data_IF_117025016902
#
_entry.id   IF_117025016902
#
_cell.length_a   1.000
_cell.length_b   1.000
_cell.length_c   1.000
_cell.angle_alpha   90.00
_cell.angle_beta   90.00
_cell.angle_gamma   90.00
#
_symmetry.space_group_name_H-M   'P 1'
#
loop_
_entity.id
_entity.type
_entity.pdbx_description
1 polymer ?
#
# COMPACT_ATOMS: atom_id res chain seq x y z
N UNK A 1 -20.66 -1.85 6.29
CA UNK A 1 -20.30 -2.25 5.06
C UNK A 1 -19.95 -3.94 4.62
N UNK A 2 -19.79 -4.04 3.48
CA UNK A 2 -20.02 -5.75 3.50
C UNK A 2 -18.76 -6.34 3.86
N UNK A 3 -18.65 -7.46 3.90
CA UNK A 3 -17.28 -8.02 4.29
C UNK A 3 -16.68 -8.34 3.01
N UNK A 4 -17.72 -8.87 1.46
CA UNK A 4 -17.08 -8.86 0.15
C UNK A 4 -16.41 -7.30 -0.08
N UNK A 5 -16.76 -6.26 0.07
CA UNK A 5 -16.72 -5.38 -0.16
C UNK A 5 -15.08 -4.97 -0.10
N UNK A 6 -14.88 -4.95 2.01
CA UNK A 6 -13.72 -4.60 2.76
C UNK A 6 -12.90 -5.80 1.75
N UNK A 7 -12.86 -7.26 1.67
CA UNK A 7 -11.93 -8.15 0.72
C UNK A 7 -11.49 -7.45 -0.43
N UNK A 8 -12.11 -7.28 -1.47
CA UNK A 8 -12.02 -6.61 -2.64
C UNK A 8 -11.30 -4.95 -2.38
N UNK A 9 -11.68 -4.41 -1.34
CA UNK A 9 -10.61 -3.07 -1.13
C UNK A 9 -8.90 -3.29 -0.55
N UNK A 10 -9.01 -4.66 0.61
CA UNK A 10 -7.70 -5.31 0.71
C UNK A 10 -6.85 -5.57 -0.37
N UNK A 11 -7.59 -6.19 -1.26
CA UNK A 11 -6.71 -7.03 -2.45
C UNK A 11 -6.10 -6.09 -3.22
N UNK A 12 -7.15 -4.62 -3.28
CA UNK A 12 -6.30 -3.48 -4.20
C UNK A 12 -5.66 -3.00 -3.45
N UNK A 13 -5.71 -2.33 -2.34
CA UNK A 13 -4.54 -1.72 -1.27
C UNK A 13 -3.33 -2.80 -0.90
N UNK A 14 -3.38 -3.93 -1.13
CA UNK A 14 -2.31 -4.84 -1.15
C UNK A 14 -1.11 -4.89 -2.77
N UNK A 15 -2.03 -4.99 -3.73
CA UNK A 15 -1.68 -4.91 -4.92
C UNK A 15 -0.87 -3.22 -5.18
N UNK A 16 -1.95 -2.21 -4.54
CA UNK A 16 -1.16 -0.84 -4.71
C UNK A 16 0.16 -0.38 -3.61
N UNK A 17 0.96 -1.29 -2.34
CA UNK A 17 1.88 -1.30 -1.97
C UNK A 17 2.51 -1.77 -2.70
N UNK A 18 2.84 -3.22 -3.41
CA UNK A 18 3.85 -3.83 -4.02
C UNK A 18 4.16 -3.19 -5.29
N UNK A 19 3.05 -2.24 -5.87
CA UNK A 19 3.56 -1.67 -7.06
C UNK A 19 4.39 -0.23 -6.82
N UNK A 20 3.50 0.02 -5.66
CA UNK A 20 4.80 1.05 -4.92
C UNK A 20 5.84 1.45 -4.37
N UNK A 21 6.09 0.01 -4.04
CA UNK A 21 7.45 -0.20 -3.68
C UNK A 21 8.39 -0.54 -4.80
N UNK A 22 7.93 -1.18 -6.11
CA UNK A 22 8.99 -1.37 -7.10
C UNK A 22 9.24 -0.30 -7.73
N UNK A 23 7.98 0.96 -7.49
CA UNK A 23 8.71 2.08 -7.96
C UNK A 23 9.30 2.93 -7.31
N UNK A 24 9.11 2.59 -5.96
CA UNK A 24 10.20 3.36 -4.73
C UNK A 24 11.83 2.37 -5.14
N UNK A 25 11.87 2.10 -5.39
CA UNK A 25 12.78 0.81 -5.67
C UNK A 25 13.61 1.63 -6.77
N UNK A 26 13.05 1.93 -8.38
CA UNK A 26 13.29 2.30 -9.58
C UNK A 26 14.01 3.39 -9.28
N UNK A 27 13.19 4.46 -8.19
CA UNK A 27 13.46 5.86 -7.91
C UNK A 27 14.98 5.82 -7.03
N UNK A 28 14.90 4.51 -5.97
CA UNK A 28 15.98 4.64 -5.56
C UNK A 28 17.66 4.58 -6.39
N UNK A 29 17.12 3.60 -7.20
CA UNK A 29 18.40 3.02 -7.75
C UNK A 29 18.72 4.22 -8.79
N UNK A 30 18.13 5.05 -8.87
CA UNK A 30 18.17 6.52 -10.03
C UNK A 30 18.80 7.46 -9.11
N UNK A 31 18.86 7.28 -7.89
CA UNK A 31 19.41 8.21 -7.20
C UNK A 31 18.44 9.38 -6.64
N UNK A 32 17.25 9.25 -7.05
CA UNK A 32 16.21 9.73 -6.70
C UNK A 32 15.07 9.95 -5.41
N UNK A 33 16.08 10.69 -4.82
CA UNK A 33 15.93 10.02 -3.36
C UNK A 33 14.29 10.57 -2.70
N UNK A 34 14.12 12.25 -3.09
CA UNK A 34 13.05 12.60 -3.01
C UNK A 34 11.69 11.80 -3.26
N UNK A 35 12.03 11.52 -4.47
CA UNK A 35 10.61 10.79 -4.96
C UNK A 35 10.55 9.26 -4.82
N UNK A 36 11.91 8.36 -3.88
CA UNK A 36 11.50 7.60 -3.69
C UNK A 36 11.13 7.55 -1.76
N UNK A 37 11.14 8.58 -1.19
CA UNK A 37 10.34 8.86 -0.05
C UNK A 37 8.72 9.20 -0.93
N UNK A 38 8.55 9.81 -1.27
CA UNK A 38 7.26 9.88 -1.66
C UNK A 38 6.19 8.62 -2.05
N UNK A 39 7.13 7.86 -2.44
CA UNK A 39 6.21 6.68 -2.37
C UNK A 39 6.39 5.73 -1.56
N UNK A 40 7.64 5.76 -0.40
CA UNK A 40 7.46 5.13 0.71
C UNK A 40 6.20 5.82 1.64
N UNK A 41 6.18 7.19 1.50
CA UNK A 41 5.20 7.80 2.37
C UNK A 41 3.82 7.45 2.12
N UNK A 42 3.23 7.23 0.85
CA UNK A 42 2.69 6.60 0.20
C UNK A 42 1.71 5.20 0.74
N UNK A 43 3.10 4.32 0.49
CA UNK A 43 3.07 3.28 1.31
C UNK A 43 2.47 2.99 2.65
N UNK A 44 3.17 3.89 3.37
CA UNK A 44 2.66 3.86 4.84
C UNK A 44 1.05 4.05 5.06
N UNK A 45 0.45 5.10 4.19
CA UNK A 45 -0.97 5.13 4.34
C UNK A 45 -1.74 4.29 3.76
N UNK A 46 -1.34 3.30 2.75
CA UNK A 46 -2.22 1.95 2.47
C UNK A 46 -1.74 1.23 3.60
N UNK A 47 -0.53 1.00 3.85
CA UNK A 47 -0.34 -0.08 5.31
C UNK A 47 -1.07 -0.46 6.10
N UNK A 48 -1.69 1.19 6.89
CA UNK A 48 -2.40 1.71 7.38
C UNK A 48 -3.86 1.12 7.18
N UNK A 49 -4.19 1.19 6.18
CA UNK A 49 -5.78 1.12 5.69
C UNK A 49 -5.72 -0.39 5.80
N UNK A 50 -4.75 -0.97 5.14
CA UNK A 50 -4.58 -2.75 5.09
C UNK A 50 -4.64 -3.45 6.78
N UNK A 51 -4.25 -2.49 7.46
CA UNK A 51 -4.51 -3.14 8.78
C UNK A 51 -5.29 -2.49 9.34
N UNK A 52 -6.50 -1.46 9.37
CA UNK A 52 -7.49 -1.47 9.72
C UNK A 52 -8.72 -2.60 8.52
N UNK A 53 -8.29 -2.67 7.85
CA UNK A 53 -9.04 -4.11 6.54
C UNK A 53 -8.86 -4.92 7.26
N UNK A 54 -7.92 -5.75 7.31
CA UNK A 54 -7.47 -7.11 8.04
C UNK A 54 -8.17 -7.14 9.23
N UNK A 55 -8.22 -6.01 10.56
CA UNK A 55 -9.29 -6.42 11.63
C UNK A 55 -10.25 -6.51 11.61
N UNK A 56 -10.84 -5.67 10.51
CA UNK A 56 -12.41 -5.98 10.06
C UNK A 56 -12.85 -6.90 9.48
N UNK A 57 -11.94 -7.82 8.86
CA UNK A 57 -12.00 -9.13 8.52
C UNK A 57 -11.85 -10.36 9.46
N UNK A 58 -11.26 -10.28 10.18
CA UNK A 58 -10.55 -10.87 11.28
C UNK A 58 -12.00 -11.43 12.37
N UNK A 59 -13.08 -10.42 12.26
CA UNK A 59 -14.21 -10.86 13.10
C UNK A 59 -15.24 -11.59 12.37
#
# INVERSE_FOLDING_TARGET
MDLINARDELTQVEYKIDKLRTIEEEYAEDEEYEKAQMMLNEQKKLMRRRTFLKNKLRK
#
